data_IF_733979937779
#
_entry.id   IF_733979937779
#
_cell.length_a   1.000
_cell.length_b   1.000
_cell.length_c   1.000
_cell.angle_alpha   90.00
_cell.angle_beta   90.00
_cell.angle_gamma   90.00
#
_symmetry.space_group_name_H-M   'P 1'
#
loop_
_entity.id
_entity.type
_entity.pdbx_description
1 polymer ?
#
# COMPACT_ATOMS: atom_id res chain seq x y z
N UNK A 1 15.30 -43.07 -3.57
CA UNK A 1 15.09 -42.59 -3.05
C UNK A 1 14.44 -41.28 -2.81
N UNK A 2 14.39 -40.93 -2.74
CA UNK A 2 13.83 -40.89 -2.12
C UNK A 2 13.55 -39.10 -2.07
N UNK A 3 13.61 -39.03 -2.21
CA UNK A 3 13.26 -38.01 -1.33
C UNK A 3 12.59 -37.15 -1.18
N UNK A 4 12.09 -37.05 -0.83
CA UNK A 4 11.92 -35.94 -0.87
C UNK A 4 11.73 -34.46 -0.48
N UNK A 5 11.88 -34.73 -0.17
CA UNK A 5 10.81 -34.03 -0.12
C UNK A 5 11.05 -32.01 0.41
N UNK A 6 10.50 -32.38 0.19
CA UNK A 6 9.73 -31.16 1.02
C UNK A 6 9.85 -30.21 1.42
N UNK A 7 9.63 -29.79 1.49
CA UNK A 7 9.56 -29.12 1.94
C UNK A 7 8.98 -28.33 2.22
N UNK A 8 8.53 -27.71 2.22
CA UNK A 8 8.21 -27.28 2.65
C UNK A 8 8.09 -26.18 3.24
N UNK A 9 7.75 -25.84 3.23
CA UNK A 9 7.84 -24.90 3.34
C UNK A 9 7.15 -24.53 3.72
N UNK A 10 7.21 -23.78 4.06
CA UNK A 10 6.68 -23.07 4.47
C UNK A 10 6.07 -22.76 4.83
N UNK A 11 6.00 -21.77 5.48
CA UNK A 11 5.33 -21.38 5.45
C UNK A 11 5.17 -20.33 5.99
N UNK A 12 4.82 -20.66 6.06
CA UNK A 12 5.05 -19.66 6.78
C UNK A 12 4.50 -18.82 7.12
N UNK A 13 4.18 -18.73 6.99
CA UNK A 13 3.77 -17.51 7.51
C UNK A 13 3.09 -16.77 7.91
N UNK A 14 3.12 -16.77 7.71
CA UNK A 14 2.56 -16.05 8.70
C UNK A 14 2.05 -15.42 9.02
N UNK A 15 2.19 -14.81 9.36
CA UNK A 15 2.06 -14.54 9.41
C UNK A 15 0.99 -13.74 9.64
N UNK A 16 0.73 -13.71 9.96
CA UNK A 16 0.33 -13.16 10.59
C UNK A 16 -0.44 -11.75 10.54
N UNK A 17 -0.84 -11.79 9.81
CA UNK A 17 -1.06 -9.72 9.66
C UNK A 17 -2.23 -9.81 10.45
N UNK A 18 -2.50 -9.24 11.52
CA UNK A 18 -3.22 -8.80 12.57
C UNK A 18 -3.45 -7.52 11.86
N UNK A 19 -4.99 -7.32 12.32
CA UNK A 19 -5.68 -6.28 11.67
C UNK A 19 -4.91 -5.07 12.39
N UNK A 20 -4.65 -4.34 11.56
CA UNK A 20 -3.95 -2.65 11.59
C UNK A 20 -2.34 -3.11 11.64
N UNK A 21 -1.92 -3.61 11.15
CA UNK A 21 -0.30 -4.09 11.04
C UNK A 21 -0.42 -5.08 9.57
N UNK A 22 0.50 -3.75 8.81
CA UNK A 22 1.36 -4.14 7.83
C UNK A 22 2.71 -4.19 7.51
N UNK A 23 3.63 -4.19 7.15
CA UNK A 23 4.82 -4.06 7.07
C UNK A 23 4.93 -2.96 6.03
N UNK A 24 5.83 -2.35 6.72
CA UNK A 24 6.37 -1.03 6.27
C UNK A 24 6.87 -0.85 5.01
N UNK A 25 7.30 0.24 4.29
CA UNK A 25 7.92 0.18 3.11
C UNK A 25 8.65 1.38 3.21
N UNK A 26 9.90 1.25 2.54
CA UNK A 26 10.67 2.63 2.88
C UNK A 26 10.20 3.82 1.51
N UNK A 27 10.06 5.08 1.62
CA UNK A 27 10.28 6.03 0.75
C UNK A 27 11.26 5.79 -0.79
N UNK A 28 12.52 4.97 -0.51
CA UNK A 28 13.47 4.71 -1.93
C UNK A 28 12.87 3.45 -2.55
N UNK A 29 12.13 2.38 -1.89
CA UNK A 29 10.92 1.61 -2.39
C UNK A 29 10.49 1.68 -2.95
N UNK A 30 9.34 2.56 -2.11
CA UNK A 30 8.32 2.94 -3.00
C UNK A 30 8.58 3.59 -4.29
N UNK A 31 9.57 4.75 -4.77
CA UNK A 31 9.87 5.74 -5.25
C UNK A 31 10.34 4.61 -6.44
N UNK A 32 11.10 3.07 -6.13
CA UNK A 32 11.23 2.46 -7.28
C UNK A 32 10.19 1.78 -8.10
N UNK A 33 9.37 1.48 -7.12
CA UNK A 33 8.29 0.40 -7.10
C UNK A 33 7.50 1.47 -8.30
N UNK A 34 7.38 2.67 -8.08
CA UNK A 34 6.53 3.40 -8.65
C UNK A 34 6.74 3.59 -10.46
N UNK A 35 8.45 4.01 -9.98
CA UNK A 35 8.77 3.98 -11.45
C UNK A 35 9.36 2.62 -12.14
N UNK A 36 9.00 1.64 -11.75
CA UNK A 36 8.64 0.24 -12.41
C UNK A 36 6.87 0.02 -12.89
N UNK A 37 6.63 0.62 -12.12
CA UNK A 37 4.76 0.73 -12.36
C UNK A 37 4.33 -0.74 -12.03
N UNK A 38 4.79 -1.13 -10.82
CA UNK A 38 4.45 -2.31 -10.01
C UNK A 38 4.25 -2.01 -8.63
N UNK A 39 3.35 -0.86 -8.36
CA UNK A 39 2.74 -0.86 -7.36
C UNK A 39 1.36 0.03 -7.34
N UNK A 40 0.52 0.03 -6.81
CA UNK A 40 -0.73 0.64 -6.15
C UNK A 40 -1.08 1.19 -5.03
N UNK A 41 -0.64 2.66 -5.30
CA UNK A 41 -0.72 3.62 -4.05
C UNK A 41 -2.00 3.84 -3.47
N UNK A 42 -2.54 3.83 -2.37
CA UNK A 42 -3.80 4.47 -2.03
C UNK A 42 -3.47 5.41 -1.03
N UNK A 43 -3.79 6.34 -1.44
CA UNK A 43 -4.34 7.63 -0.13
C UNK A 43 -5.18 7.60 0.70
N UNK A 44 -5.15 7.80 1.97
CA UNK A 44 -6.27 7.68 3.08
C UNK A 44 -6.12 9.00 3.79
N UNK A 45 -5.73 9.92 3.02
CA UNK A 45 -5.99 11.41 3.75
C UNK A 45 -7.61 12.11 3.69
N UNK A 46 -7.71 11.88 2.92
CA UNK A 46 -9.31 12.32 2.19
C UNK A 46 -9.14 13.26 0.94
N UNK A 47 -10.44 13.28 0.63
CA UNK A 47 -10.08 13.68 -0.81
C UNK A 47 -9.92 15.00 -1.10
N UNK A 48 -10.02 16.13 -0.07
CA UNK A 48 -9.51 17.66 -0.07
C UNK A 48 -7.82 17.63 -0.25
N UNK A 49 -7.49 16.40 0.56
CA UNK A 49 -5.65 16.59 0.85
C UNK A 49 -5.36 16.23 0.08
N UNK A 50 -6.15 14.85 -0.53
CA UNK A 50 -5.32 14.34 -2.03
C UNK A 50 -5.12 15.25 -2.62
N UNK A 51 -6.24 16.26 -2.99
CA UNK A 51 -6.46 17.26 -4.21
C UNK A 51 -5.15 18.35 -4.19
N UNK A 52 -4.78 18.44 -3.19
CA UNK A 52 -3.84 19.34 -3.10
C UNK A 52 -2.46 18.52 -3.05
N UNK A 53 -2.03 17.32 -2.82
CA UNK A 53 -0.98 17.01 -2.94
C UNK A 53 -0.99 15.38 -2.64
N UNK A 54 -0.61 14.69 -3.48
CA UNK A 54 -0.31 12.98 -3.26
C UNK A 54 0.74 12.37 -3.99
N UNK A 55 0.71 11.44 -3.39
CA UNK A 55 2.03 10.36 -4.19
C UNK A 55 1.28 10.67 -5.62
N UNK A 56 2.56 10.29 -6.75
CA UNK A 56 2.37 10.13 -7.87
C UNK A 56 1.16 9.12 -8.53
N UNK A 57 0.57 8.93 -8.92
CA UNK A 57 -0.54 7.55 -8.98
C UNK A 57 -1.37 7.16 -8.23
N UNK A 58 -1.53 7.96 -7.22
CA UNK A 58 -2.29 7.15 -5.88
C UNK A 58 -3.68 7.67 -6.34
N UNK A 59 -3.97 6.40 -5.55
CA UNK A 59 -5.70 6.42 -5.53
C UNK A 59 -5.98 6.84 -4.76
N UNK A 60 -7.21 7.64 -4.51
CA UNK A 60 -7.86 8.46 -4.21
C UNK A 60 -9.08 7.53 -2.88
N UNK A 61 -8.94 7.02 -1.84
CA UNK A 61 -9.26 6.18 -0.77
C UNK A 61 -10.68 6.00 -0.39
N UNK A 62 -11.02 7.69 -0.61
CA UNK A 62 -12.11 8.56 -0.15
C UNK A 62 -13.26 8.13 -1.46
N UNK A 63 -12.92 8.53 -2.50
CA UNK A 63 -13.53 7.96 -3.57
C UNK A 63 -13.41 6.64 -3.87
N UNK A 64 -12.87 5.94 -3.46
CA UNK A 64 -12.92 4.57 -4.56
C UNK A 64 -13.35 3.38 -3.97
N UNK A 65 -13.36 3.65 -2.28
CA UNK A 65 -13.32 2.44 -1.68
C UNK A 65 -14.78 1.87 -1.90
N UNK A 66 -15.25 2.19 -2.52
CA UNK A 66 -16.89 1.86 -2.97
C UNK A 66 -16.96 1.02 -3.78
N UNK A 67 -16.24 1.58 -4.76
CA UNK A 67 -15.21 0.01 -5.73
C UNK A 67 -14.19 -0.14 -5.84
N UNK A 68 -13.27 -0.30 -4.67
CA UNK A 68 -12.06 -0.40 -4.59
C UNK A 68 -11.17 -1.63 -5.80
N UNK A 69 -12.12 -2.72 -5.39
CA UNK A 69 -11.63 -4.36 -6.01
C UNK A 69 -11.51 -3.69 -7.59
N UNK A 70 -11.89 -2.66 -8.09
CA UNK A 70 -12.27 -2.03 -9.77
C UNK A 70 -11.07 -1.30 -10.21
N UNK A 71 -10.49 -0.74 -8.85
CA UNK A 71 -9.24 0.31 -9.27
C UNK A 71 -7.85 -1.04 -8.40
N UNK A 72 -8.02 -1.61 -7.99
CA UNK A 72 -6.71 -2.67 -8.40
C UNK A 72 -6.22 -3.71 -9.50
N UNK A 73 -5.30 -4.00 -9.15
CA UNK A 73 -4.78 -4.81 -10.09
C UNK A 73 -5.09 -6.55 -10.12
N UNK A 74 -5.26 -7.44 -11.43
CA UNK A 74 -6.22 -8.16 -11.20
C UNK A 74 -5.15 -9.50 -10.59
N UNK A 75 -3.47 -8.88 -10.01
CA UNK A 75 -3.51 -9.99 -9.70
C UNK A 75 -2.78 -9.77 -7.85
N UNK A 76 -3.27 -10.42 -7.70
CA UNK A 76 -3.50 -10.61 -5.87
C UNK A 76 -2.49 -10.34 -5.24
N UNK A 77 -1.12 -11.17 -5.89
CA UNK A 77 0.23 -11.18 -5.39
C UNK A 77 0.91 -9.61 -5.57
N UNK A 78 0.05 -8.31 -6.40
CA UNK A 78 1.14 -7.40 -6.41
C UNK A 78 0.76 -6.36 -5.56
N UNK A 79 1.85 -5.42 -5.42
CA UNK A 79 2.02 -5.03 -4.19
C UNK A 79 1.17 -3.44 -3.67
N UNK A 80 1.00 -3.68 -3.45
CA UNK A 80 -0.20 -2.95 -2.37
C UNK A 80 0.08 -1.62 -1.28
N UNK A 81 0.20 -0.28 -1.39
CA UNK A 81 0.58 0.45 -0.65
C UNK A 81 -0.29 1.75 -0.01
N UNK A 82 -0.44 1.22 1.35
CA UNK A 82 -1.79 2.47 1.74
C UNK A 82 -0.85 3.60 2.35
N UNK A 83 -1.29 4.84 3.03
CA UNK A 83 -0.62 5.57 3.03
C UNK A 83 -1.39 7.00 3.50
N UNK A 84 -1.07 7.30 4.91
CA UNK A 84 -1.77 8.83 5.54
C UNK A 84 -0.68 9.38 5.66
N UNK A 85 -1.10 10.74 6.51
CA UNK A 85 -0.62 11.95 6.72
C UNK A 85 0.89 11.23 7.59
N UNK A 86 1.68 10.60 8.65
CA UNK A 86 2.69 10.21 8.69
C UNK A 86 3.10 9.02 9.56
N UNK A 87 3.81 9.09 10.56
CA UNK A 87 3.76 7.75 11.54
C UNK A 87 2.82 7.85 12.21
N UNK A 88 2.46 7.98 12.88
CA UNK A 88 1.49 8.49 14.08
C UNK A 88 -0.16 8.43 13.29
N UNK A 89 -0.53 8.44 11.92
CA UNK A 89 -1.41 8.47 11.28
C UNK A 89 -2.00 6.51 11.35
N UNK A 90 -2.92 6.36 12.11
CA UNK A 90 -3.87 5.26 11.60
C UNK A 90 -4.53 4.82 10.40
N UNK A 91 -5.41 5.61 10.54
CA UNK A 91 -6.20 5.83 9.01
C UNK A 91 -5.85 4.54 7.88
N UNK A 92 -4.48 4.56 7.57
CA UNK A 92 -4.07 4.39 6.28
C UNK A 92 -4.82 2.44 6.45
N UNK A 93 -4.57 2.02 7.59
CA UNK A 93 -5.26 0.75 8.17
C UNK A 93 -6.65 0.17 7.12
N UNK A 94 -7.67 1.45 7.49
CA UNK A 94 -8.83 1.17 6.43
C UNK A 94 -8.70 0.65 5.08
N UNK A 95 -7.63 1.05 4.30
CA UNK A 95 -7.64 1.01 2.84
C UNK A 95 -6.54 -0.42 2.81
N UNK A 96 -5.60 -0.39 3.87
CA UNK A 96 -4.53 -1.84 3.88
C UNK A 96 -5.84 -3.24 4.01
N UNK A 97 -6.51 -2.70 4.78
CA UNK A 97 -7.43 -3.77 5.18
C UNK A 97 -8.54 -4.50 4.12
N UNK A 98 -9.01 -2.97 3.88
CA UNK A 98 -9.90 -3.18 2.81
C UNK A 98 -9.21 -4.26 1.13
N UNK A 99 -7.72 -4.00 0.98
CA UNK A 99 -6.94 -4.41 0.21
C UNK A 99 -7.28 -5.95 0.87
N UNK A 100 -6.85 -6.31 1.53
CA UNK A 100 -6.57 -7.58 2.43
C UNK A 100 -7.80 -8.74 2.27
N UNK A 101 -8.64 -7.88 2.41
CA UNK A 101 -9.62 -8.74 2.57
C UNK A 101 -10.84 -9.04 1.06
N UNK A 102 -10.06 -8.09 0.08
CA UNK A 102 -10.03 -8.51 -1.30
C UNK A 102 -9.27 -9.64 -1.91
N UNK A 103 -8.32 -10.06 -0.80
CA UNK A 103 -7.42 -11.21 -1.41
C UNK A 103 -5.78 -10.53 -2.21
N UNK A 104 -5.40 -9.19 -1.73
CA UNK A 104 -4.60 -8.92 -1.83
C UNK A 104 -3.37 -9.22 -0.77
N UNK A 105 -2.57 -10.28 -0.96
CA UNK A 105 -1.18 -10.59 0.35
C UNK A 105 0.13 -10.16 0.13
N UNK A 106 0.17 -9.21 -0.75
CA UNK A 106 1.47 -8.09 -0.40
C UNK A 106 0.85 -6.26 -0.36
N UNK A 107 0.25 -6.34 0.73
CA UNK A 107 -0.02 -5.08 1.34
C UNK A 107 1.17 -4.40 1.99
N UNK A 108 1.69 -3.50 2.12
CA UNK A 108 2.14 -2.13 2.79
C UNK A 108 2.18 -1.21 3.27
N UNK A 109 2.08 -1.04 4.53
CA UNK A 109 1.68 0.41 4.95
C UNK A 109 3.30 1.87 4.47
N UNK A 110 3.28 2.49 3.98
CA UNK A 110 4.16 3.71 4.12
C UNK A 110 4.20 4.66 5.17
N UNK A 111 4.84 4.20 6.58
CA UNK A 111 4.75 4.79 7.64
C UNK A 111 5.16 6.59 7.64
N UNK A 112 6.02 6.48 6.92
CA UNK A 112 6.30 8.16 6.32
C UNK A 112 5.28 8.73 6.01
N UNK A 113 4.29 8.57 5.25
CA UNK A 113 2.73 9.19 4.80
C UNK A 113 3.85 10.14 3.82
N UNK A 114 2.95 11.47 3.82
CA UNK A 114 2.84 12.46 3.01
C UNK A 114 3.75 13.04 3.58
N UNK A 115 3.94 13.39 4.61
CA UNK A 115 4.57 14.17 5.45
C UNK A 115 6.21 13.92 5.08
N UNK A 116 6.75 12.65 5.34
CA UNK A 116 7.95 12.20 4.99
C UNK A 116 8.41 11.78 3.78
N UNK A 117 7.58 11.97 2.85
CA UNK A 117 7.50 12.04 1.25
C UNK A 117 7.96 13.18 0.89
N UNK A 118 7.23 14.37 1.06
CA UNK A 118 8.02 15.56 0.61
C UNK A 118 9.33 15.93 1.65
N UNK A 119 9.17 16.23 2.66
CA UNK A 119 10.44 15.88 4.08
C UNK A 119 11.53 15.47 2.76
N UNK A 120 11.66 14.27 2.46
CA UNK A 120 12.56 14.20 1.64
C UNK A 120 12.73 14.44 0.31
N UNK A 121 11.62 15.92 -0.32
CA UNK A 121 12.43 16.28 -1.59
C UNK A 121 11.41 15.68 -2.52
N UNK A 122 10.57 14.71 -2.46
CA UNK A 122 9.73 13.75 -3.47
C UNK A 122 9.05 14.58 -4.18
N UNK A 123 8.66 14.75 -5.41
CA UNK A 123 7.57 15.34 -6.38
C UNK A 123 5.81 14.53 -5.86
N UNK A 124 5.28 15.62 -5.63
CA UNK A 124 3.14 15.34 -5.46
C UNK A 124 2.78 15.52 -6.51
N UNK A 125 1.59 14.95 -6.87
CA UNK A 125 0.77 15.42 -8.21
C UNK A 125 -0.53 16.07 -6.91
N UNK A 126 -1.08 16.78 -8.01
CA UNK A 126 -2.39 17.59 -7.94
C UNK A 126 -3.22 16.93 -8.76
N UNK A 127 -5.03 17.47 -8.48
CA UNK A 127 -6.11 16.53 -8.62
C UNK A 127 -6.83 17.66 -8.59
N UNK A 128 -7.63 17.84 -10.00
CA UNK A 128 -8.69 18.54 -10.11
C UNK A 128 -10.36 18.52 -9.32
#
# INVERSE_FOLDING_TARGET
>A
MKKFLTFLAVAFSAVSLYAGEFPDISINELKQAISEKKVTVIDVNGSDSYKEGHIPGAIDFAAAKANLAQQLPADKGALVVAYCGGPTCGAYAAAAKAAHELGYTNVKHLSAGISGWKDSGQTTEKAN
#
